data_IF_125665672515
#
_entry.id   IF_125665672515
#
_cell.length_a   1.000
_cell.length_b   1.000
_cell.length_c   1.000
_cell.angle_alpha   90.00
_cell.angle_beta   90.00
_cell.angle_gamma   90.00
#
_symmetry.space_group_name_H-M   'P 1'
#
loop_
_entity.id
_entity.type
_entity.pdbx_description
1 polymer ?
#
# COMPACT_ATOMS: atom_id res chain seq x y z
N UNK A 1 -44.35 17.00 21.04
CA UNK A 1 -43.39 16.80 20.38
C UNK A 1 -42.22 15.44 21.64
N UNK A 2 -42.83 14.22 21.27
CA UNK A 2 -41.27 13.35 21.85
C UNK A 2 -40.34 13.39 21.67
N UNK A 3 -39.36 14.06 21.81
CA UNK A 3 -37.79 13.70 21.83
C UNK A 3 -37.63 12.31 21.92
N UNK A 4 -36.88 11.63 21.11
CA UNK A 4 -36.55 10.45 21.33
C UNK A 4 -34.98 10.93 22.55
N UNK A 5 -35.11 10.84 23.70
CA UNK A 5 -34.20 10.44 24.21
C UNK A 5 -32.92 9.29 23.93
N UNK A 6 -31.80 9.55 23.68
CA UNK A 6 -30.59 8.66 23.24
C UNK A 6 -30.27 7.96 24.58
N UNK A 7 -30.02 6.77 24.33
CA UNK A 7 -29.63 6.09 25.51
C UNK A 7 -28.36 6.69 25.98
N UNK A 8 -28.30 7.28 27.39
CA UNK A 8 -27.23 7.78 28.08
C UNK A 8 -26.36 6.09 28.39
N UNK A 9 -24.94 6.92 28.36
CA UNK A 9 -23.43 6.58 28.27
C UNK A 9 -22.98 5.80 30.20
N UNK A 10 -22.98 4.96 29.99
CA UNK A 10 -22.89 4.39 31.67
C UNK A 10 -21.77 3.43 32.23
N UNK A 11 -21.81 2.88 33.38
CA UNK A 11 -20.02 2.20 32.97
C UNK A 11 -20.52 0.84 32.66
N UNK A 12 -21.93 0.25 32.69
CA UNK A 12 -23.02 -0.62 31.89
C UNK A 12 -23.04 -0.56 30.53
N UNK A 13 -22.51 0.83 29.90
CA UNK A 13 -22.85 1.05 28.44
C UNK A 13 -22.12 1.90 28.24
N UNK A 14 -20.61 1.66 28.56
CA UNK A 14 -19.74 2.29 28.49
C UNK A 14 -19.33 2.95 26.56
N UNK A 15 -19.20 3.82 26.51
CA UNK A 15 -18.77 3.77 24.37
C UNK A 15 -17.59 2.85 24.46
N UNK A 16 -17.74 2.06 23.05
CA UNK A 16 -16.72 1.82 22.87
C UNK A 16 -15.52 2.18 22.16
N UNK A 17 -14.73 1.61 23.35
CA UNK A 17 -13.14 2.24 22.92
C UNK A 17 -12.19 1.15 21.84
N UNK A 18 -12.80 1.71 20.66
CA UNK A 18 -11.97 1.26 19.53
C UNK A 18 -10.43 1.10 19.51
N UNK A 19 -9.88 0.67 19.04
CA UNK A 19 -8.12 0.94 18.42
C UNK A 19 -8.48 1.98 17.23
N UNK A 20 -8.27 2.81 17.26
CA UNK A 20 -8.26 3.81 15.85
C UNK A 20 -6.72 3.98 15.34
N UNK A 21 -5.84 2.94 15.68
CA UNK A 21 -4.50 2.48 14.88
C UNK A 21 -4.58 0.89 14.36
N UNK A 22 -4.63 1.25 13.05
CA UNK A 22 -4.14 -0.25 12.61
C UNK A 22 -2.99 -0.32 11.57
N UNK A 23 -2.35 -1.67 11.63
CA UNK A 23 -1.40 -2.33 10.67
C UNK A 23 -1.90 -2.98 9.55
N UNK A 24 -2.10 -2.62 8.66
CA UNK A 24 -3.25 -3.04 7.23
C UNK A 24 -2.01 -3.88 6.11
N UNK A 25 -2.01 -5.34 5.77
CA UNK A 25 -0.99 -5.39 4.89
C UNK A 25 -1.87 -5.90 3.53
N UNK A 26 -1.35 -6.35 2.70
CA UNK A 26 -1.34 -7.20 2.10
C UNK A 26 -0.13 -7.64 0.81
N UNK A 27 -0.21 -8.48 -0.15
CA UNK A 27 0.83 -8.87 -0.86
C UNK A 27 0.68 -9.92 -2.07
N UNK A 28 1.59 -9.70 -3.25
CA UNK A 28 1.60 -10.48 -4.40
C UNK A 28 3.27 -11.30 -4.61
N UNK A 29 3.30 -11.80 -5.58
CA UNK A 29 4.38 -12.60 -5.68
C UNK A 29 4.77 -12.11 -7.26
N UNK A 30 5.55 -12.33 -7.18
CA UNK A 30 6.12 -11.72 -9.08
C UNK A 30 6.02 -13.08 -10.13
N UNK A 31 5.65 -12.85 -11.21
CA UNK A 31 6.36 -13.48 -12.52
C UNK A 31 7.29 -14.26 -11.79
N UNK A 32 7.73 -15.77 -12.07
CA UNK A 32 9.12 -16.58 -11.96
C UNK A 32 9.98 -16.36 -13.21
N UNK A 33 10.62 -14.89 -12.99
CA UNK A 33 11.61 -14.91 -13.72
C UNK A 33 12.73 -13.32 -13.36
N UNK A 34 13.68 -13.07 -13.88
CA UNK A 34 15.28 -12.54 -13.39
C UNK A 34 15.46 -11.45 -13.80
N UNK A 35 13.89 -10.86 -14.62
CA UNK A 35 14.19 -9.23 -15.29
C UNK A 35 15.06 -8.19 -14.20
N UNK A 36 15.84 -7.57 -14.90
CA UNK A 36 15.83 -6.30 -14.35
C UNK A 36 14.77 -5.20 -14.63
N UNK A 37 14.50 -4.58 -13.69
CA UNK A 37 13.45 -3.24 -13.65
C UNK A 37 14.37 -2.45 -14.26
N UNK A 38 13.55 -1.54 -15.14
CA UNK A 38 14.37 -0.06 -15.31
C UNK A 38 13.43 0.89 -14.29
N UNK A 39 14.03 2.09 -14.55
CA UNK A 39 13.52 2.98 -13.51
C UNK A 39 12.23 3.40 -14.27
N UNK A 40 11.25 3.40 -13.75
CA UNK A 40 9.64 4.05 -13.67
C UNK A 40 9.21 2.33 -14.18
N UNK A 41 9.45 1.19 -14.17
CA UNK A 41 8.52 0.27 -14.66
C UNK A 41 7.86 -0.10 -13.12
N UNK A 42 6.82 -1.17 -13.61
CA UNK A 42 5.99 -1.62 -12.75
C UNK A 42 6.35 -2.90 -11.96
N UNK A 43 6.42 -3.07 -10.82
CA UNK A 43 6.00 -4.16 -9.88
C UNK A 43 4.96 -4.86 -9.78
N UNK A 44 4.46 -5.98 -10.82
CA UNK A 44 3.27 -6.65 -10.40
C UNK A 44 3.48 -8.11 -10.33
N UNK A 45 2.45 -8.79 -10.05
CA UNK A 45 1.90 -10.03 -10.14
C UNK A 45 1.62 -10.93 -11.58
N UNK A 46 1.71 -10.15 -12.87
CA UNK A 46 1.34 -10.66 -14.05
C UNK A 46 1.89 -9.69 -15.16
N UNK A 47 2.63 -10.16 -15.95
CA UNK A 47 2.74 -9.35 -16.76
C UNK A 47 2.07 -9.16 -18.39
N UNK A 48 0.70 -9.28 -18.35
CA UNK A 48 -0.32 -9.06 -18.81
C UNK A 48 -1.25 -8.02 -17.85
N UNK A 49 -1.30 -6.52 -18.63
CA UNK A 49 -1.56 -5.61 -18.12
C UNK A 49 -3.25 -5.84 -17.36
N UNK A 50 -3.67 -6.21 -17.97
CA UNK A 50 -5.75 -6.94 -17.70
C UNK A 50 -5.60 -7.70 -16.76
N UNK A 51 -4.42 -8.28 -16.41
CA UNK A 51 -4.18 -9.40 -15.34
C UNK A 51 -3.57 -8.93 -13.80
N UNK A 52 -3.34 -7.95 -13.80
CA UNK A 52 -2.33 -6.94 -12.82
C UNK A 52 -3.94 -7.06 -12.00
N UNK A 53 -3.10 -7.43 -10.54
CA UNK A 53 -4.35 -7.40 -9.58
C UNK A 53 -3.71 -5.96 -8.57
N UNK A 54 -4.04 -4.99 -8.17
CA UNK A 54 -3.31 -4.60 -7.33
C UNK A 54 -3.73 -4.63 -5.76
N UNK A 55 -2.74 -4.46 -4.97
CA UNK A 55 -2.73 -4.88 -3.68
C UNK A 55 -3.70 -4.08 -3.23
N UNK A 56 -4.95 -5.10 -2.58
CA UNK A 56 -6.59 -4.41 -1.59
C UNK A 56 -5.61 -4.66 -0.33
N UNK A 57 -5.92 -2.86 0.46
CA UNK A 57 -5.23 -2.73 1.89
C UNK A 57 -6.63 -2.75 2.45
N UNK A 58 -7.03 -3.18 3.33
CA UNK A 58 -8.52 -2.93 4.41
C UNK A 58 -7.86 -1.84 5.33
N UNK A 59 -8.04 -0.33 4.83
CA UNK A 59 -7.45 0.33 5.43
C UNK A 59 -8.71 1.58 6.49
N UNK A 60 -9.95 1.51 6.02
CA UNK A 60 -10.62 1.80 7.35
C UNK A 60 -11.41 0.96 7.99
N UNK A 61 -11.70 0.98 8.76
CA UNK A 61 -12.62 0.24 10.16
C UNK A 61 -14.04 -0.18 9.49
N UNK A 62 -14.69 1.00 8.45
CA UNK A 62 -16.25 0.13 8.11
C UNK A 62 -16.06 1.14 6.50
N UNK A 63 -16.89 0.58 6.07
CA UNK A 63 -17.56 1.04 4.46
C UNK A 63 -17.42 2.58 4.72
N UNK A 64 -16.78 2.97 3.92
CA UNK A 64 -16.76 4.57 3.76
C UNK A 64 -16.09 5.48 4.71
N UNK A 65 -15.47 4.75 5.79
CA UNK A 65 -14.74 5.21 6.88
C UNK A 65 -13.53 6.19 6.52
N UNK A 66 -12.89 7.61 6.92
CA UNK A 66 -12.21 7.74 6.21
C UNK A 66 -10.77 7.67 7.38
N UNK A 67 -9.45 8.24 7.02
CA UNK A 67 -8.37 8.36 8.07
C UNK A 67 -6.88 9.02 7.64
N UNK A 68 -6.02 8.59 8.13
CA UNK A 68 -4.58 8.70 7.45
C UNK A 68 -3.87 8.01 7.48
N UNK A 69 -2.85 7.49 6.64
CA UNK A 69 -1.92 7.47 6.07
C UNK A 69 -0.33 8.09 6.68
N UNK A 70 0.43 7.75 7.70
CA UNK A 70 1.32 8.26 8.50
C UNK A 70 2.80 7.99 7.58
N UNK A 71 2.80 6.23 7.52
CA UNK A 71 3.99 5.50 7.12
C UNK A 71 3.70 4.15 5.94
N UNK A 72 4.43 3.88 5.37
CA UNK A 72 4.69 2.33 4.82
C UNK A 72 5.50 1.39 5.33
N UNK A 73 5.16 0.29 5.39
CA UNK A 73 6.15 -0.84 5.57
C UNK A 73 6.50 -1.61 4.59
N UNK A 74 7.23 -1.93 3.53
CA UNK A 74 7.56 -2.49 2.28
C UNK A 74 8.42 -3.42 2.60
N UNK A 75 8.23 -4.63 2.18
CA UNK A 75 9.08 -5.99 2.67
C UNK A 75 9.00 -6.35 1.50
N UNK A 76 10.39 -7.58 1.34
CA UNK A 76 10.48 -8.09 -0.27
C UNK A 76 11.33 -9.28 0.40
N UNK A 77 11.34 -10.80 -0.22
CA UNK A 77 11.56 -11.79 0.14
C UNK A 77 12.85 -11.93 -0.43
N UNK A 78 13.84 -11.59 -1.53
CA UNK A 78 15.14 -11.64 -2.02
C UNK A 78 15.63 -10.31 -0.90
N UNK A 79 16.90 -10.69 -0.47
CA UNK A 79 17.86 -10.33 0.33
C UNK A 79 18.44 -9.13 -0.08
N UNK A 80 19.03 -8.98 -1.54
CA UNK A 80 19.45 -7.92 -2.05
C UNK A 80 18.90 -6.62 -2.34
N UNK A 81 20.41 -5.70 -1.72
CA UNK A 81 19.36 -4.31 -1.26
C UNK A 81 19.74 -3.29 -2.46
N UNK A 82 20.88 -3.57 -3.18
CA UNK A 82 21.20 -2.58 -4.62
C UNK A 82 20.64 -2.51 -5.50
N UNK A 83 20.26 -0.83 -5.58
CA UNK A 83 19.53 -0.54 -6.47
C UNK A 83 17.85 -0.52 -6.09
N UNK A 84 17.34 -1.27 -5.01
CA UNK A 84 15.88 -1.80 -4.39
C UNK A 84 15.60 -0.16 -3.86
N UNK A 85 14.84 0.43 -4.50
CA UNK A 85 14.82 1.61 -4.73
C UNK A 85 12.90 1.62 -5.17
N UNK A 86 12.11 1.43 -4.04
CA UNK A 86 10.28 1.61 -5.01
C UNK A 86 9.56 2.54 -4.49
N UNK A 87 8.06 2.80 -4.85
CA UNK A 87 7.24 3.62 -4.58
C UNK A 87 5.73 3.05 -4.78
N UNK A 88 4.87 3.41 -3.78
CA UNK A 88 3.71 2.41 -3.42
C UNK A 88 2.69 3.53 -4.09
N UNK A 89 1.89 3.80 -4.90
CA UNK A 89 1.20 4.43 -5.81
C UNK A 89 -0.02 4.06 -5.23
N UNK A 90 -0.95 4.96 -4.34
CA UNK A 90 -2.59 4.93 -3.58
C UNK A 90 -3.10 5.28 -3.84
N UNK A 91 -4.00 4.60 -4.19
CA UNK A 91 -5.68 4.76 -4.85
C UNK A 91 -6.88 4.35 -4.06
N UNK A 92 -8.18 5.08 -4.01
CA UNK A 92 -9.26 4.84 -3.31
C UNK A 92 -10.06 3.51 -3.98
N UNK A 93 -10.05 3.77 -5.58
CA UNK A 93 -10.43 2.64 -6.62
C UNK A 93 -9.09 1.89 -7.19
N UNK A 94 -9.52 0.33 -7.22
CA UNK A 94 -8.73 -0.34 -7.95
C UNK A 94 -8.11 0.38 -9.38
N UNK A 95 -6.79 0.77 -9.39
CA UNK A 95 -6.51 1.26 -10.95
C UNK A 95 -5.92 -0.31 -12.15
N UNK A 96 -5.91 -0.03 -13.23
CA UNK A 96 -5.67 -1.01 -13.97
C UNK A 96 -4.53 -0.31 -14.94
N UNK A 97 -3.38 -0.72 -15.05
CA UNK A 97 -2.06 -0.56 -15.17
C UNK A 97 -2.56 -0.47 -17.00
N UNK A 98 -1.44 0.26 -17.46
CA UNK A 98 -1.79 -0.20 -19.19
C UNK A 98 -0.44 -1.12 -19.62
N UNK A 99 0.24 -1.23 -18.44
CA UNK A 99 1.25 -2.43 -18.53
C UNK A 99 1.35 -3.73 -17.88
N UNK A 100 2.38 -4.69 -17.61
CA UNK A 100 2.04 -5.90 -16.64
C UNK A 100 3.67 -5.79 -15.83
N UNK A 101 4.10 -6.41 -15.04
CA UNK A 101 4.98 -6.08 -14.89
C UNK A 101 6.35 -6.26 -15.55
N UNK A 102 7.28 -5.61 -14.98
CA UNK A 102 8.69 -4.91 -15.66
C UNK A 102 8.67 -4.12 -16.91
N UNK A 103 7.18 -3.61 -17.05
CA UNK A 103 6.21 -2.37 -18.21
C UNK A 103 6.77 -1.45 -17.43
N UNK A 104 6.42 -0.30 -18.27
CA UNK A 104 6.25 1.24 -17.95
C UNK A 104 5.29 1.34 -17.19
N UNK A 105 5.74 1.97 -15.58
CA UNK A 105 4.32 2.39 -14.84
C UNK A 105 3.05 3.45 -15.50
N UNK A 106 2.51 2.90 -15.71
CA UNK A 106 1.10 4.22 -16.30
C UNK A 106 0.20 3.33 -15.82
N UNK A 107 -1.02 4.11 -15.33
CA UNK A 107 -2.21 3.97 -15.08
C UNK A 107 -2.78 5.35 -15.03
N UNK A 108 -4.54 4.83 -15.44
CA UNK A 108 -5.55 5.75 -14.79
C UNK A 108 -5.89 6.17 -13.61
N UNK A 109 -7.00 7.09 -13.55
CA UNK A 109 -7.56 6.91 -12.25
C UNK A 109 -6.67 8.38 -11.55
N UNK A 110 -6.46 9.52 -11.74
CA UNK A 110 -6.10 10.52 -11.37
C UNK A 110 -7.17 11.33 -10.58
N UNK A 111 -8.31 11.33 -10.64
CA UNK A 111 -9.54 11.31 -9.93
C UNK A 111 -9.61 10.45 -8.20
N UNK A 112 -8.88 8.92 -8.80
CA UNK A 112 -8.93 8.10 -7.10
C UNK A 112 -7.60 8.07 -6.66
N UNK A 113 -6.43 8.43 -7.57
CA UNK A 113 -4.95 9.03 -6.64
C UNK A 113 -5.06 9.39 -5.56
N UNK A 114 -5.02 8.85 -4.47
CA UNK A 114 -4.76 9.34 -2.44
C UNK A 114 -3.72 9.87 -2.55
N UNK A 115 -2.18 9.27 -3.32
CA UNK A 115 -0.94 9.39 -2.43
C UNK A 115 0.41 9.00 -3.18
N UNK A 116 1.29 8.46 -2.88
CA UNK A 116 2.58 7.99 -2.33
C UNK A 116 3.14 7.64 -1.54
N UNK A 117 4.00 6.99 -1.55
CA UNK A 117 4.84 6.53 -0.41
C UNK A 117 6.37 5.76 -0.95
N UNK A 118 6.90 6.22 -0.76
CA UNK A 118 9.13 6.33 -0.96
C UNK A 118 9.52 4.94 0.04
N UNK A 119 9.97 4.15 -0.47
CA UNK A 119 11.09 3.21 -0.19
C UNK A 119 11.92 3.01 -0.71
N UNK A 120 13.39 3.62 -0.14
CA UNK A 120 14.67 3.32 -0.45
C UNK A 120 15.40 2.31 0.34
N UNK A 121 14.95 1.21 -0.09
CA UNK A 121 16.05 0.05 0.47
C UNK A 121 17.51 0.00 0.49
N UNK A 122 18.06 0.50 -0.13
CA UNK A 122 19.40 1.37 -0.11
C UNK A 122 19.85 2.08 1.36
N UNK A 123 18.70 2.46 1.68
CA UNK A 123 19.13 3.80 2.69
C UNK A 123 19.11 3.10 4.09
N UNK A 124 19.44 3.95 5.20
CA UNK A 124 19.45 3.41 6.63
C UNK A 124 18.04 3.24 7.16
N UNK A 125 16.78 3.61 6.33
CA UNK A 125 15.25 3.05 6.70
C UNK A 125 15.00 2.34 6.33
N UNK A 126 16.61 1.24 5.60
CA UNK A 126 16.34 -0.82 5.51
C UNK A 126 16.83 -1.72 6.32
N UNK A 127 16.56 -2.82 6.37
CA UNK A 127 17.10 -3.98 7.17
C UNK A 127 17.05 -4.85 6.02
N UNK A 128 18.75 -5.64 5.98
CA UNK A 128 18.33 -6.63 4.75
C UNK A 128 18.76 -7.91 6.22
N UNK A 129 17.79 -8.91 6.19
CA UNK A 129 17.85 -10.32 7.13
C UNK A 129 17.97 -11.11 6.08
N UNK A 130 17.87 -12.47 6.73
CA UNK A 130 18.53 -13.81 5.82
C UNK A 130 17.27 -14.33 4.78
N UNK A 131 15.81 -13.44 4.98
CA UNK A 131 14.87 -14.01 4.55
C UNK A 131 13.87 -12.80 4.03
N UNK A 132 14.59 -12.03 3.94
CA UNK A 132 14.13 -10.46 2.78
C UNK A 132 15.24 -9.03 2.98
N UNK A 133 14.40 -8.37 2.70
CA UNK A 133 14.48 -6.66 2.90
C UNK A 133 13.06 -6.22 3.35
N UNK A 134 13.38 -5.36 4.54
CA UNK A 134 12.26 -4.55 5.13
C UNK A 134 12.66 -3.00 5.08
N UNK A 135 11.78 -1.86 4.45
CA UNK A 135 12.24 -0.82 4.57
C UNK A 135 10.77 0.17 5.18
N UNK A 136 11.44 0.87 5.88
CA UNK A 136 10.16 2.04 6.66
C UNK A 136 9.60 3.35 5.60
N UNK A 137 8.92 3.42 4.84
CA UNK A 137 8.74 4.61 4.18
C UNK A 137 7.71 5.27 4.67
N UNK A 138 7.98 6.47 3.72
CA UNK A 138 6.96 8.11 4.20
C UNK A 138 6.43 8.46 2.87
N UNK A 139 5.37 9.76 3.12
CA UNK A 139 4.74 9.86 1.97
C UNK A 139 5.27 10.77 1.27
N UNK A 140 5.44 10.52 0.08
CA UNK A 140 6.49 11.35 -0.68
C UNK A 140 6.02 12.70 -0.95
N UNK A 141 4.94 13.37 -0.73
CA UNK A 141 4.42 14.44 -0.45
C UNK A 141 3.95 14.99 1.00
N UNK A 142 4.24 16.12 1.88
CA UNK A 142 3.91 15.83 2.91
C UNK A 142 4.06 15.59 4.20
N UNK A 143 3.21 15.51 4.78
CA UNK A 143 3.94 14.69 6.45
C UNK A 143 2.99 13.38 6.87
N UNK A 144 1.59 13.36 6.04
CA UNK A 144 0.86 12.45 6.71
C UNK A 144 -0.04 12.37 4.77
N UNK A 145 -0.76 11.15 4.48
CA UNK A 145 -1.86 11.05 3.67
C UNK A 145 -3.33 10.92 3.90
N UNK A 146 -4.02 11.71 3.85
CA UNK A 146 -5.79 11.71 4.19
C UNK A 146 -5.96 10.68 2.97
N UNK A 147 -7.02 9.59 3.69
CA UNK A 147 -7.31 8.60 2.54
C UNK A 147 -9.13 8.88 3.24
N UNK A 148 -9.99 8.11 1.82
CA UNK A 148 -11.20 8.04 1.54
C UNK A 148 -11.53 6.93 0.77
N UNK A 149 -11.90 5.92 1.38
CA UNK A 149 -12.34 4.48 0.35
C UNK A 149 -12.91 4.86 -0.64
N UNK A 150 -13.17 3.82 -1.30
CA UNK A 150 -14.21 3.22 -2.27
C UNK A 150 -15.64 3.48 -1.55
N UNK A 151 -16.95 4.03 -2.15
CA UNK A 151 -18.53 3.84 -2.04
C UNK A 151 -18.47 2.49 -1.45
N UNK A 152 -18.75 2.00 -0.06
CA UNK A 152 -19.46 0.69 -0.12
C UNK A 152 -18.32 -0.23 0.48
N UNK A 153 -16.88 0.45 0.34
CA UNK A 153 -15.52 -0.73 0.72
C UNK A 153 -14.69 -0.01 1.80
N UNK A 154 -13.75 -1.08 2.39
CA UNK A 154 -12.70 -0.03 3.47
C UNK A 154 -11.51 -0.81 2.41
N UNK A 155 -11.44 -0.28 0.95
CA UNK A 155 -10.05 -0.34 0.71
C UNK A 155 -9.43 0.32 0.34
N UNK A 156 -7.96 0.56 1.18
CA UNK A 156 -6.89 1.20 -0.41
C UNK A 156 -6.42 0.68 -1.05
N UNK A 157 -5.95 1.03 -2.53
CA UNK A 157 -5.41 -0.26 -3.45
C UNK A 157 -4.02 0.52 -3.96
N UNK A 158 -3.21 -0.54 -3.96
CA UNK A 158 -2.10 0.06 -4.62
C UNK A 158 -0.94 -1.02 -5.14
N UNK A 159 -0.50 -0.02 -6.37
CA UNK A 159 0.56 -0.62 -7.35
C UNK A 159 2.16 0.14 -7.36
N UNK A 160 2.94 -0.81 -7.48
CA UNK A 160 4.12 -0.26 -6.74
C UNK A 160 5.26 -0.31 -8.10
N UNK A 161 5.51 0.71 -7.78
CA UNK A 161 6.70 1.52 -8.89
C UNK A 161 8.40 1.23 -8.84
N UNK A 162 9.13 0.45 -10.02
CA UNK A 162 10.79 0.60 -9.31
C UNK A 162 11.21 1.76 -9.35
N UNK A 163 11.70 2.16 -8.81
CA UNK A 163 12.52 3.75 -8.57
C UNK A 163 14.08 3.28 -8.60
N UNK A 164 14.52 2.59 -8.93
CA UNK A 164 16.27 1.72 -9.49
C UNK A 164 16.34 0.56 -10.20
N UNK A 165 17.38 0.65 -10.88
CA UNK A 165 17.65 -0.36 -11.61
C UNK A 165 17.62 -1.81 -10.57
N UNK A 166 17.20 -2.33 -10.28
CA UNK A 166 17.18 -3.44 -9.32
C UNK A 166 16.73 -4.79 -10.14
N UNK A 167 17.66 -5.48 -9.65
CA UNK A 167 17.28 -6.82 -10.38
C UNK A 167 16.10 -7.78 -9.10
N UNK A 168 15.48 -8.43 -9.34
CA UNK A 168 14.91 -9.20 -8.63
C UNK A 168 14.89 -10.48 -8.60
N UNK A 169 14.74 -11.15 -7.64
CA UNK A 169 14.61 -13.26 -7.46
C UNK A 169 13.83 -13.55 -8.24
N UNK A 170 13.87 -14.41 -8.61
CA UNK A 170 12.47 -14.98 -9.17
C UNK A 170 11.56 -15.85 -8.19
N UNK A 171 10.48 -15.57 -8.72
CA UNK A 171 9.17 -15.34 -8.11
C UNK A 171 9.26 -14.76 -6.51
N UNK A 172 9.90 -13.26 -6.48
CA UNK A 172 9.79 -12.31 -5.42
C UNK A 172 8.46 -12.20 -4.78
N UNK A 173 8.15 -11.91 -3.28
CA UNK A 173 7.03 -11.76 -2.78
C UNK A 173 7.48 -10.05 -2.21
N UNK A 174 6.18 -9.39 -2.85
CA UNK A 174 6.55 -8.24 -1.97
C UNK A 174 4.73 -7.75 -1.53
N UNK A 175 5.09 -7.28 0.45
CA UNK A 175 4.57 -7.29 1.37
C UNK A 175 3.99 -5.71 1.44
N UNK A 176 3.20 -5.00 1.09
CA UNK A 176 2.84 -3.53 2.02
C UNK A 176 2.58 -3.39 2.57
N UNK A 177 2.63 -2.75 4.06
CA UNK A 177 1.56 -2.71 5.01
C UNK A 177 1.56 -1.43 4.83
N UNK A 178 0.44 -0.64 5.75
CA UNK A 178 0.34 0.85 5.69
C UNK A 178 0.18 1.24 7.13
N UNK A 179 0.76 1.92 7.35
CA UNK A 179 0.42 2.71 9.24
C UNK A 179 -0.98 3.64 8.98
N UNK A 180 -1.90 2.61 9.68
CA UNK A 180 -2.92 4.05 9.14
C UNK A 180 -3.51 4.39 10.83
N UNK A 181 -3.96 5.39 10.96
CA UNK A 181 -5.07 5.99 12.13
C UNK A 181 -6.20 5.93 11.20
N UNK A 182 -7.30 5.39 11.94
CA UNK A 182 -8.66 5.43 11.27
C UNK A 182 -9.66 5.75 11.72
N UNK A 183 -10.78 6.50 11.60
CA UNK A 183 -11.89 7.23 12.36
C UNK A 183 -12.92 5.81 12.92
#
# INVERSE_FOLDING_TARGET
MSFATGTPITDNNPLPVTGNRAIVAANFTRPADTNAYAVGDLVANNVAAGSVVPLALAASRMPDGTGVIRRGRLTKSGTVTANAIFRAHLYKDPPTPTNGDNGAFQTGGALTYVGSLDFDMTSTNARAFTDGVKCIGTPNVGSEIIFDPKAGTQNIYALIEARGAYVPVSGETFTLALEVFRD
#
